data_IF_698833846299
#
_entry.id   IF_698833846299
#
_cell.length_a   1.000
_cell.length_b   1.000
_cell.length_c   1.000
_cell.angle_alpha   90.00
_cell.angle_beta   90.00
_cell.angle_gamma   90.00
#
_symmetry.space_group_name_H-M   'P 1'
#
loop_
_entity.id
_entity.type
_entity.pdbx_description
1 polymer ?
#
# COMPACT_ATOMS: atom_id res chain seq x y z
N UNK A 1 -21.75 7.02 -12.58
CA UNK A 1 -23.13 7.37 -11.92
C UNK A 1 -23.84 8.46 -12.17
N UNK A 2 -25.08 8.23 -11.99
CA UNK A 2 -25.91 9.38 -11.99
C UNK A 2 -25.77 10.49 -11.05
N UNK A 3 -26.25 11.87 -10.64
CA UNK A 3 -25.69 12.65 -9.90
C UNK A 3 -27.00 12.19 -8.93
N UNK A 4 -27.94 11.49 -9.53
CA UNK A 4 -28.79 11.10 -7.91
C UNK A 4 -28.26 10.05 -7.59
N UNK A 5 -27.69 8.95 -7.73
CA UNK A 5 -26.74 7.96 -7.13
C UNK A 5 -25.56 8.79 -6.16
N UNK A 6 -25.04 9.76 -7.03
CA UNK A 6 -24.06 10.54 -6.05
C UNK A 6 -24.77 11.64 -4.79
N UNK A 7 -25.88 11.76 -4.95
CA UNK A 7 -26.82 12.52 -3.92
C UNK A 7 -27.31 12.11 -2.97
N UNK A 8 -27.98 10.72 -3.47
CA UNK A 8 -28.24 9.37 -2.35
C UNK A 8 -26.99 8.95 -1.49
N UNK A 9 -25.81 8.96 -2.62
CA UNK A 9 -24.43 8.78 -1.45
C UNK A 9 -24.02 9.39 -0.48
N UNK A 10 -24.52 10.92 -0.64
CA UNK A 10 -23.93 11.92 0.19
C UNK A 10 -24.90 12.10 1.37
N UNK A 11 -26.11 11.79 1.44
CA UNK A 11 -27.50 11.66 2.33
C UNK A 11 -26.76 10.42 3.35
N UNK A 12 -26.76 9.34 3.23
CA UNK A 12 -26.73 8.21 3.51
C UNK A 12 -25.32 8.50 4.36
N UNK A 13 -24.09 9.00 3.32
CA UNK A 13 -22.42 9.25 4.31
C UNK A 13 -23.01 10.55 5.19
N UNK A 14 -24.00 11.20 5.10
CA UNK A 14 -24.26 12.03 6.22
C UNK A 14 -25.13 12.16 7.36
N UNK A 15 -25.77 10.82 7.07
CA UNK A 15 -26.95 10.55 7.79
C UNK A 15 -25.60 9.17 8.93
N UNK A 16 -24.81 8.43 8.46
CA UNK A 16 -24.03 7.64 8.93
C UNK A 16 -23.02 8.48 10.09
N UNK A 17 -22.48 9.51 9.30
CA UNK A 17 -21.25 10.39 10.33
C UNK A 17 -21.95 11.07 11.17
N UNK A 18 -22.96 11.45 11.09
CA UNK A 18 -24.04 11.82 12.21
C UNK A 18 -24.50 10.86 13.44
N UNK A 19 -24.43 9.71 12.99
CA UNK A 19 -25.00 8.53 13.85
C UNK A 19 -23.84 8.03 14.84
N UNK A 20 -22.76 7.99 13.74
CA UNK A 20 -21.29 7.83 14.41
C UNK A 20 -20.77 9.13 15.96
N UNK A 21 -21.20 10.06 15.23
CA UNK A 21 -21.19 11.04 16.26
C UNK A 21 -21.66 11.19 17.20
N UNK A 22 -23.15 10.69 17.77
CA UNK A 22 -24.00 10.35 18.87
C UNK A 22 -23.63 9.04 19.59
N UNK A 23 -22.37 8.24 19.28
CA UNK A 23 -21.39 7.48 20.49
C UNK A 23 -22.19 6.26 20.41
N UNK A 24 -23.23 5.45 19.40
CA UNK A 24 -24.67 4.89 19.56
C UNK A 24 -23.27 3.37 18.90
N UNK A 25 -23.27 2.27 19.86
CA UNK A 25 -22.03 1.43 19.28
C UNK A 25 -23.18 0.02 19.30
N UNK A 26 -24.36 0.38 19.26
CA UNK A 26 -24.73 -0.99 18.41
C UNK A 26 -25.62 -0.50 16.87
N UNK A 27 -25.00 0.18 16.17
CA UNK A 27 -25.17 0.62 14.87
C UNK A 27 -25.14 -0.81 13.75
N UNK A 28 -26.38 -1.17 13.61
CA UNK A 28 -26.61 -2.37 12.73
C UNK A 28 -27.24 -1.90 11.15
N UNK A 29 -26.96 -1.31 10.19
CA UNK A 29 -26.74 -1.38 8.86
C UNK A 29 -28.17 -1.75 8.84
N UNK A 30 -29.18 -1.24 7.97
CA UNK A 30 -30.45 -0.90 7.90
C UNK A 30 -30.67 -1.66 6.72
N UNK A 31 -31.54 -2.77 5.91
CA UNK A 31 -31.52 -3.22 5.19
C UNK A 31 -31.82 -3.01 3.73
N UNK A 32 -31.59 -1.79 3.38
CA UNK A 32 -31.60 -0.58 2.39
C UNK A 32 -30.32 -0.26 2.59
N UNK A 33 -29.53 0.04 3.63
CA UNK A 33 -28.27 0.23 3.40
C UNK A 33 -27.48 -1.06 2.54
N UNK A 34 -27.81 -2.42 3.64
CA UNK A 34 -27.34 -3.66 3.00
C UNK A 34 -27.68 -3.61 1.53
N UNK A 35 -28.85 -3.49 1.04
CA UNK A 35 -29.30 -3.53 -0.60
C UNK A 35 -28.39 -2.79 -1.42
N UNK A 36 -27.78 -1.32 -0.56
CA UNK A 36 -26.92 -0.49 -1.53
C UNK A 36 -25.48 -0.90 -1.80
N UNK A 37 -24.96 -1.61 -0.40
CA UNK A 37 -23.57 -2.19 -0.81
C UNK A 37 -23.54 -3.18 -1.63
N UNK A 38 -24.76 -4.14 -1.36
CA UNK A 38 -24.74 -5.44 -2.25
C UNK A 38 -24.62 -4.88 -3.73
N UNK A 39 -25.44 -3.78 -4.11
CA UNK A 39 -25.55 -3.38 -5.32
C UNK A 39 -24.14 -2.57 -6.45
N UNK A 40 -23.43 -2.06 -5.20
CA UNK A 40 -21.93 -1.60 -5.16
C UNK A 40 -21.07 -2.68 -5.44
N UNK A 41 -21.05 -3.90 -4.99
CA UNK A 41 -20.34 -5.05 -4.99
C UNK A 41 -20.24 -5.76 -6.15
N UNK A 42 -21.56 -5.76 -6.61
CA UNK A 42 -21.95 -6.73 -7.86
C UNK A 42 -21.79 -5.69 -9.42
N UNK A 43 -21.99 -4.44 -9.17
CA UNK A 43 -22.03 -3.49 -10.25
C UNK A 43 -20.09 -3.21 -10.30
N UNK A 44 -19.12 -3.42 -9.33
CA UNK A 44 -17.51 -3.60 -9.61
C UNK A 44 -17.10 -5.00 -9.92
N UNK A 45 -18.05 -5.91 -9.28
CA UNK A 45 -18.08 -7.41 -9.81
C UNK A 45 -18.27 -7.54 -11.33
N UNK A 46 -19.07 -7.10 -11.65
CA UNK A 46 -19.60 -7.02 -13.19
C UNK A 46 -18.16 -6.39 -14.28
N UNK A 47 -18.21 -5.33 -13.62
CA UNK A 47 -16.61 -4.47 -14.36
C UNK A 47 -15.58 -5.09 -14.57
N UNK A 48 -15.33 -5.94 -13.30
CA UNK A 48 -14.56 -7.60 -13.55
C UNK A 48 -14.53 -8.29 -14.81
N UNK A 49 -15.42 -8.56 -15.15
CA UNK A 49 -16.36 -9.12 -15.89
C UNK A 49 -16.22 -8.83 -16.91
N UNK A 50 -15.66 -7.92 -17.85
CA UNK A 50 -15.22 -7.18 -18.81
C UNK A 50 -14.76 -8.18 -19.32
N UNK A 51 -14.72 -8.48 -20.96
CA UNK A 51 -13.60 -8.56 -21.60
C UNK A 51 -12.50 -7.86 -22.00
N UNK A 52 -11.01 -8.46 -20.62
CA UNK A 52 -9.83 -8.18 -21.17
C UNK A 52 -9.49 -8.60 -23.20
N UNK A 53 -8.84 -7.87 -23.41
CA UNK A 53 -8.72 -8.83 -25.19
C UNK A 53 -7.76 -9.85 -24.80
N UNK A 54 -7.71 -10.49 -25.36
CA UNK A 54 -6.96 -11.93 -25.06
C UNK A 54 -5.24 -12.00 -25.66
N UNK A 55 -4.92 -12.36 -25.11
CA UNK A 55 -3.32 -12.23 -25.30
C UNK A 55 -3.37 -13.07 -26.91
N UNK A 56 -2.37 -12.75 -27.47
CA UNK A 56 -1.92 -13.46 -29.17
C UNK A 56 -1.70 -14.63 -28.30
N UNK A 57 -1.99 -15.58 -29.29
CA UNK A 57 -1.43 -17.33 -28.82
C UNK A 57 0.00 -17.54 -28.31
N UNK A 58 0.08 -18.11 -27.71
CA UNK A 58 1.54 -17.90 -27.15
C UNK A 58 2.29 -19.14 -28.37
N UNK A 59 3.53 -19.02 -28.42
CA UNK A 59 4.28 -20.30 -29.45
C UNK A 59 4.33 -21.14 -28.48
N UNK A 60 4.32 -22.28 -28.55
CA UNK A 60 4.02 -23.34 -28.46
C UNK A 60 6.00 -23.80 -28.02
N UNK A 61 5.85 -24.07 -26.43
CA UNK A 61 7.49 -25.12 -26.20
C UNK A 61 7.09 -25.30 -25.49
N UNK A 62 7.63 -26.67 -25.36
CA UNK A 62 7.46 -28.31 -24.75
C UNK A 62 8.62 -28.33 -23.77
N UNK A 63 9.08 -27.67 -22.46
CA UNK A 63 9.62 -28.34 -21.63
C UNK A 63 9.44 -28.17 -20.16
N UNK A 64 9.50 -29.90 -20.04
CA UNK A 64 9.48 -30.43 -18.44
C UNK A 64 10.39 -30.17 -17.63
N UNK A 65 10.12 -29.85 -16.19
CA UNK A 65 11.03 -28.95 -15.13
C UNK A 65 11.99 -29.76 -14.65
N UNK A 66 13.22 -29.46 -14.68
CA UNK A 66 13.94 -30.06 -13.19
C UNK A 66 15.65 -30.76 -13.81
N UNK A 67 16.16 -30.69 -14.71
CA UNK A 67 17.51 -31.41 -15.68
C UNK A 67 18.02 -30.51 -16.52
N UNK A 68 19.07 -29.81 -15.82
CA UNK A 68 20.29 -29.27 -17.02
C UNK A 68 20.78 -29.94 -18.21
N UNK A 69 21.10 -29.93 -19.19
CA UNK A 69 21.22 -30.82 -20.39
C UNK A 69 22.24 -31.89 -20.25
N UNK A 70 22.97 -31.70 -19.14
CA UNK A 70 24.19 -32.64 -18.81
C UNK A 70 22.96 -34.20 -17.58
N UNK A 71 22.16 -33.29 -17.23
CA UNK A 71 21.32 -34.81 -16.20
C UNK A 71 21.66 -34.17 -15.05
N UNK A 72 22.70 -32.84 -14.79
CA UNK A 72 22.82 -32.53 -12.95
C UNK A 72 21.58 -31.86 -12.51
N UNK A 73 21.06 -31.77 -11.71
CA UNK A 73 20.67 -30.79 -10.36
C UNK A 73 21.38 -29.77 -10.16
N UNK A 74 20.37 -28.24 -10.14
CA UNK A 74 21.25 -27.36 -10.08
C UNK A 74 21.58 -27.50 -8.41
N UNK A 75 23.11 -26.96 -8.21
CA UNK A 75 23.55 -26.59 -6.76
C UNK A 75 22.78 -25.63 -6.09
N UNK A 76 22.36 -26.05 -4.82
CA UNK A 76 21.76 -25.30 -3.59
C UNK A 76 22.73 -24.59 -2.93
N UNK A 77 23.51 -22.83 -3.30
CA UNK A 77 24.40 -22.29 -2.92
C UNK A 77 23.87 -21.93 -1.17
N UNK A 78 24.04 -22.90 -0.42
CA UNK A 78 23.81 -21.69 1.27
C UNK A 78 24.67 -20.16 1.06
N UNK A 79 24.00 -19.29 1.45
CA UNK A 79 24.18 -17.91 1.87
C UNK A 79 23.93 -17.84 3.11
N UNK A 80 25.39 -17.86 3.48
CA UNK A 80 25.04 -16.89 4.91
C UNK A 80 24.63 -15.65 4.75
N UNK A 81 23.11 -14.83 5.52
CA UNK A 81 22.92 -13.48 5.48
C UNK A 81 23.94 -12.55 6.51
N UNK A 82 24.39 -12.31 5.71
CA UNK A 82 25.27 -10.93 6.61
C UNK A 82 24.16 -9.27 6.87
N UNK A 83 23.70 -9.34 8.15
CA UNK A 83 23.02 -8.00 8.27
C UNK A 83 23.60 -7.08 7.71
N UNK A 84 23.36 -6.06 7.10
CA UNK A 84 23.90 -4.71 7.10
C UNK A 84 22.62 -3.71 7.41
N UNK A 85 23.32 -3.00 8.75
CA UNK A 85 22.38 -2.03 9.35
C UNK A 85 21.93 -0.76 8.41
N UNK A 86 21.37 -0.25 8.47
CA UNK A 86 20.95 0.97 7.78
C UNK A 86 20.68 0.80 6.18
N UNK A 87 20.04 0.38 5.90
CA UNK A 87 19.35 0.63 4.27
C UNK A 87 17.90 1.57 5.19
N UNK A 88 17.58 2.82 4.50
CA UNK A 88 16.75 3.88 4.79
C UNK A 88 15.29 3.22 4.89
N UNK A 89 14.80 2.12 5.86
CA UNK A 89 13.45 1.69 5.45
C UNK A 89 12.47 3.03 4.88
N UNK A 90 11.77 2.61 4.20
CA UNK A 90 10.74 3.10 3.79
C UNK A 90 9.72 3.13 4.54
N UNK A 91 9.42 3.98 5.28
CA UNK A 91 7.93 3.90 6.47
C UNK A 91 6.53 4.71 5.81
N UNK A 92 6.90 5.20 4.88
CA UNK A 92 5.45 6.32 4.02
C UNK A 92 4.91 5.56 3.41
N UNK A 93 3.53 4.89 3.67
CA UNK A 93 2.45 4.82 2.69
C UNK A 93 2.32 5.68 2.13
N UNK A 94 2.36 5.25 0.30
CA UNK A 94 1.99 5.99 -0.86
C UNK A 94 0.05 5.77 -1.20
N UNK A 95 -0.42 6.32 -0.43
CA UNK A 95 -1.70 6.29 -0.48
C UNK A 95 -2.84 7.33 -1.19
N UNK A 96 -1.91 8.63 -2.06
CA UNK A 96 -2.67 9.20 -2.64
C UNK A 96 -2.81 8.99 -4.19
N UNK A 97 -3.91 8.78 -4.78
CA UNK A 97 -4.06 7.86 -6.17
C UNK A 97 -4.28 9.46 -7.26
N UNK A 98 -4.45 10.72 -6.70
CA UNK A 98 -4.97 11.36 -7.46
C UNK A 98 -3.76 12.28 -7.98
N UNK A 99 -3.56 12.94 -9.54
CA UNK A 99 -2.54 13.56 -9.94
C UNK A 99 -2.76 15.07 -9.30
N UNK A 100 -3.92 15.57 -9.12
CA UNK A 100 -4.29 17.05 -8.69
C UNK A 100 -3.81 17.26 -7.10
N UNK A 101 -3.49 16.09 -6.51
CA UNK A 101 -3.07 16.34 -4.62
C UNK A 101 -2.04 16.78 -4.71
N UNK A 102 -1.04 16.62 -5.90
CA UNK A 102 0.55 16.90 -6.23
C UNK A 102 0.33 18.06 -6.41
N UNK A 103 1.94 18.92 -6.33
CA UNK A 103 2.52 19.68 -7.21
C UNK A 103 3.22 19.39 -8.68
N UNK A 104 2.92 20.39 -9.83
CA UNK A 104 3.59 19.72 -11.17
C UNK A 104 4.46 18.97 -10.87
N UNK A 105 5.62 19.73 -10.28
CA UNK A 105 7.01 18.81 -10.58
C UNK A 105 6.78 17.27 -9.83
N UNK A 106 6.17 17.07 -9.15
CA UNK A 106 6.04 15.70 -8.11
C UNK A 106 5.32 14.94 -8.88
N UNK A 107 4.25 15.14 -9.92
CA UNK A 107 3.73 14.29 -10.72
C UNK A 107 4.52 14.05 -12.05
N UNK A 108 5.54 15.56 -13.03
CA UNK A 108 6.50 14.87 -13.39
C UNK A 108 7.17 14.08 -13.28
N UNK A 109 8.16 14.12 -12.42
CA UNK A 109 9.10 13.11 -11.40
C UNK A 109 8.85 11.42 -11.38
N UNK A 110 7.23 11.66 -10.69
CA UNK A 110 6.81 10.13 -10.59
C UNK A 110 6.71 9.38 -11.86
N UNK A 111 6.01 10.31 -13.21
CA UNK A 111 5.79 10.05 -13.94
C UNK A 111 7.41 9.57 -14.93
N UNK A 112 8.38 10.36 -14.95
CA UNK A 112 9.48 10.29 -15.38
C UNK A 112 10.10 8.49 -14.67
N UNK A 113 9.97 8.53 -13.39
CA UNK A 113 10.59 7.30 -12.58
C UNK A 113 9.44 6.40 -13.53
N UNK A 114 8.38 6.26 -13.40
CA UNK A 114 7.85 5.02 -14.08
C UNK A 114 7.64 4.61 -15.50
N UNK A 115 8.03 5.80 -15.87
CA UNK A 115 8.13 5.77 -17.53
C UNK A 115 9.82 4.93 -17.62
N UNK A 116 10.61 5.36 -17.22
CA UNK A 116 11.74 4.79 -17.08
C UNK A 116 11.96 3.69 -16.85
N UNK A 117 11.06 2.96 -15.58
CA UNK A 117 10.71 1.68 -15.20
C UNK A 117 10.07 1.08 -16.43
N UNK A 118 9.05 1.32 -16.62
CA UNK A 118 8.03 0.59 -17.83
C UNK A 118 8.85 0.26 -19.21
N UNK A 119 10.31 0.93 -19.41
CA UNK A 119 10.75 1.09 -20.54
C UNK A 119 12.32 0.49 -20.51
N UNK A 120 12.47 -0.29 -19.12
CA UNK A 120 13.85 -0.88 -18.58
C UNK A 120 14.80 -0.11 -18.55
N UNK A 121 14.99 1.00 -18.50
CA UNK A 121 15.85 2.07 -18.25
C UNK A 121 16.43 1.87 -16.81
N UNK A 122 17.24 1.10 -16.57
CA UNK A 122 16.96 0.91 -14.78
C UNK A 122 18.17 1.98 -14.49
N UNK A 123 19.10 2.73 -14.92
CA UNK A 123 19.75 3.00 -14.52
C UNK A 123 19.64 4.85 -14.29
N UNK A 124 18.59 4.97 -15.19
CA UNK A 124 18.08 6.34 -15.63
C UNK A 124 16.47 6.05 -13.71
N UNK A 125 15.95 5.31 -13.75
CA UNK A 125 15.32 5.15 -12.59
C UNK A 125 16.00 4.99 -11.62
N UNK A 126 16.39 4.35 -11.54
CA UNK A 126 17.23 4.85 -9.93
C UNK A 126 18.06 5.77 -9.80
N UNK A 127 18.92 6.40 -11.00
CA UNK A 127 19.39 8.14 -10.60
C UNK A 127 18.19 8.54 -10.38
N UNK A 128 16.90 8.75 -10.40
CA UNK A 128 15.84 9.26 -9.95
C UNK A 128 15.19 9.32 -8.79
N UNK A 129 15.40 7.57 -8.40
CA UNK A 129 14.91 7.10 -7.09
C UNK A 129 16.07 8.06 -6.24
N UNK A 130 17.09 8.06 -6.55
CA UNK A 130 17.98 9.44 -5.48
C UNK A 130 17.42 10.42 -4.52
N UNK A 131 16.21 10.76 -5.06
CA UNK A 131 16.10 12.24 -4.54
C UNK A 131 14.48 11.61 -4.25
N UNK A 132 13.68 10.25 -4.55
CA UNK A 132 12.47 10.37 -4.11
C UNK A 132 12.18 8.45 -3.75
N UNK A 133 11.04 8.40 -3.36
CA UNK A 133 11.09 7.02 -2.21
C UNK A 133 10.42 6.06 -3.24
N UNK A 134 10.96 4.88 -3.25
CA UNK A 134 11.19 3.91 -3.63
C UNK A 134 10.12 3.37 -4.04
N UNK A 135 9.16 2.99 -3.59
CA UNK A 135 7.58 2.33 -2.83
C UNK A 135 6.61 3.32 -3.82
N UNK A 136 6.74 4.29 -4.14
CA UNK A 136 5.95 5.21 -4.62
C UNK A 136 5.54 4.70 -6.43
N UNK A 137 4.03 5.06 -6.64
CA UNK A 137 3.57 4.37 -7.57
C UNK A 137 3.34 6.18 -8.67
N UNK A 138 2.94 5.36 -9.48
CA UNK A 138 2.26 6.57 -10.57
C UNK A 138 1.06 7.26 -10.17
N UNK A 139 1.07 8.67 -9.90
CA UNK A 139 -0.80 8.84 -9.53
C UNK A 139 -1.19 8.80 -10.75
N UNK A 140 -2.81 8.32 -10.08
CA UNK A 140 -3.76 8.07 -11.42
C UNK A 140 -3.43 6.78 -12.41
N UNK A 141 -2.34 5.96 -11.93
CA UNK A 141 -1.83 4.58 -12.75
C UNK A 141 -2.91 3.57 -12.00
N UNK A 142 -3.16 2.77 -12.68
CA UNK A 142 -4.83 1.91 -12.37
C UNK A 142 -4.18 0.90 -11.77
N UNK A 143 -3.00 0.28 -12.01
CA UNK A 143 -2.40 -1.24 -11.63
C UNK A 143 -1.43 -1.21 -10.26
N UNK A 144 -1.26 0.01 -10.12
CA UNK A 144 -0.24 0.18 -8.75
C UNK A 144 1.02 0.13 -8.57
N UNK A 145 1.60 -0.12 -9.96
CA UNK A 145 2.92 -0.49 -9.89
C UNK A 145 4.12 0.24 -9.55
N UNK A 146 4.54 -0.28 -8.31
CA UNK A 146 5.57 0.04 -7.45
C UNK A 146 7.10 -0.10 -8.85
N UNK A 147 8.39 0.39 -8.59
CA UNK A 147 9.73 -0.16 -9.33
C UNK A 147 9.73 -1.61 -9.31
N UNK A 148 9.56 -2.06 -8.18
CA UNK A 148 10.06 -3.53 -7.65
C UNK A 148 9.36 -4.62 -8.51
N UNK A 149 8.37 -3.85 -8.70
CA UNK A 149 7.10 -4.76 -9.44
C UNK A 149 7.72 -4.70 -11.22
N UNK A 150 7.98 -3.90 -11.29
CA UNK A 150 8.56 -3.44 -13.14
C UNK A 150 9.92 -4.17 -13.34
N UNK A 151 10.60 -4.36 -12.28
CA UNK A 151 11.70 -5.24 -12.42
C UNK A 151 11.26 -6.76 -12.52
N UNK A 152 10.50 -6.72 -11.70
CA UNK A 152 10.16 -8.59 -11.71
C UNK A 152 9.35 -8.64 -12.91
N UNK A 153 8.59 -7.42 -13.72
CA UNK A 153 7.48 -7.82 -14.93
C UNK A 153 8.57 -7.91 -15.91
N UNK A 154 9.28 -7.09 -16.09
CA UNK A 154 10.73 -7.17 -16.95
C UNK A 154 11.51 -7.83 -16.85
N UNK A 155 11.72 -9.22 -15.80
CA UNK A 155 13.09 -9.93 -15.26
C UNK A 155 14.12 -9.17 -15.73
N UNK A 156 14.62 -7.67 -15.20
CA UNK A 156 15.60 -6.92 -15.10
C UNK A 156 16.49 -7.87 -14.34
N UNK A 157 17.77 -7.58 -14.37
CA UNK A 157 19.17 -8.12 -14.33
C UNK A 157 19.00 -8.02 -12.38
N UNK A 158 19.37 -8.46 -11.83
CA UNK A 158 19.71 -9.17 -9.88
C UNK A 158 19.91 -7.35 -9.73
N UNK A 159 20.85 -7.10 -10.07
CA UNK A 159 21.70 -6.10 -9.21
C UNK A 159 20.87 -4.71 -9.40
N UNK A 160 19.59 -4.57 -10.29
CA UNK A 160 18.62 -3.79 -10.22
C UNK A 160 17.33 -3.78 -8.94
N UNK A 161 17.33 -5.38 -9.07
CA UNK A 161 16.53 -5.51 -8.09
C UNK A 161 17.10 -5.29 -6.68
N UNK A 162 18.41 -5.74 -6.22
CA UNK A 162 18.95 -5.66 -5.16
C UNK A 162 19.31 -4.07 -4.79
N UNK A 163 19.25 -3.30 -5.65
CA UNK A 163 19.79 -2.07 -5.44
C UNK A 163 18.21 -1.41 -4.82
N UNK A 164 17.38 -1.91 -5.89
CA UNK A 164 15.93 -1.37 -5.18
C UNK A 164 16.00 -1.78 -3.80
N UNK A 165 16.12 -3.30 -3.29
CA UNK A 165 15.62 -3.51 -2.18
C UNK A 165 16.22 -2.49 -1.01
N UNK A 166 17.83 -2.41 -1.50
CA UNK A 166 18.40 -1.26 -0.66
C UNK A 166 18.29 0.11 -0.44
N UNK A 167 17.55 0.56 -1.59
CA UNK A 167 17.07 1.38 -1.44
C UNK A 167 15.50 1.20 -0.30
N UNK A 168 15.00 0.52 0.22
CA UNK A 168 14.02 0.15 1.28
C UNK A 168 12.90 -0.14 0.18
N UNK A 169 12.54 -0.77 -1.12
CA UNK A 169 11.87 -1.47 -1.55
C UNK A 169 11.24 -2.60 -1.48
N UNK A 170 9.72 -2.38 -0.80
CA UNK A 170 8.91 -3.47 -0.37
C UNK A 170 8.82 -4.60 -1.18
N UNK A 171 8.89 -6.03 -0.37
CA UNK A 171 8.98 -7.04 -1.94
C UNK A 171 7.34 -7.69 -1.38
N UNK A 172 6.24 -7.92 -0.10
CA UNK A 172 5.47 -8.04 0.25
C UNK A 172 4.32 -6.73 -0.29
N UNK A 173 4.75 -5.77 -1.15
CA UNK A 173 4.27 -4.46 -1.72
C UNK A 173 2.67 -5.25 -2.55
N UNK A 174 1.83 -5.31 -2.76
CA UNK A 174 0.88 -5.88 -3.97
C UNK A 174 0.35 -4.51 -4.58
N UNK A 175 0.28 -5.08 -6.01
CA UNK A 175 -0.23 -4.25 -7.03
C UNK A 175 -1.80 -3.93 -6.35
N UNK A 176 -3.03 -3.32 -7.54
CA UNK A 176 -4.26 -3.04 -7.45
C UNK A 176 -5.14 -4.60 -7.62
N UNK A 177 -4.27 -5.48 -8.58
CA UNK A 177 -4.40 -6.61 -9.02
C UNK A 177 -4.23 -7.57 -7.74
N UNK A 178 -3.88 -7.35 -6.64
CA UNK A 178 -2.92 -8.24 -5.78
C UNK A 178 -1.65 -8.98 -5.73
N UNK A 179 -1.15 -8.96 -7.00
CA UNK A 179 0.04 -9.77 -7.25
C UNK A 179 1.15 -8.87 -6.45
N UNK A 180 2.13 -9.93 -5.65
CA UNK A 180 3.58 -9.45 -5.35
C UNK A 180 4.61 -9.11 -6.58
N UNK A 181 5.88 -8.68 -6.27
CA UNK A 181 6.42 -8.54 -7.22
C UNK A 181 7.56 -10.09 -7.36
N UNK A 182 7.53 -10.67 -6.59
CA UNK A 182 7.89 -12.18 -6.60
C UNK A 182 6.74 -13.24 -7.58
N UNK A 183 5.70 -12.61 -7.19
CA UNK A 183 4.39 -13.76 -7.75
C UNK A 183 4.64 -13.01 -9.53
N UNK A 184 4.41 -11.72 -9.53
CA UNK A 184 4.81 -11.24 -10.93
C UNK A 184 6.28 -11.99 -11.78
N UNK A 185 7.38 -12.08 -11.45
CA UNK A 185 8.41 -12.64 -11.66
C UNK A 185 7.79 -14.29 -11.30
N UNK A 186 7.61 -15.15 -10.82
CA UNK A 186 7.31 -16.39 -11.26
C UNK A 186 6.20 -16.61 -12.49
N UNK A 187 5.29 -15.59 -12.07
CA UNK A 187 4.22 -15.71 -13.22
C UNK A 187 4.81 -15.61 -14.77
N UNK A 188 6.19 -14.77 -15.13
CA UNK A 188 6.55 -14.46 -16.07
C UNK A 188 8.19 -15.08 -16.44
N UNK A 189 8.02 -16.50 -15.59
CA UNK A 189 8.98 -17.28 -15.70
C UNK A 189 10.52 -16.85 -15.37
N UNK A 190 10.45 -15.71 -14.22
CA UNK A 190 12.00 -14.85 -13.95
C UNK A 190 12.58 -15.79 -12.61
N UNK A 191 13.02 -16.70 -12.74
CA UNK A 191 13.36 -17.80 -11.65
C UNK A 191 14.51 -16.82 -11.23
N UNK A 192 15.40 -16.28 -11.84
CA UNK A 192 16.48 -15.76 -11.37
C UNK A 192 16.45 -14.13 -9.86
N UNK A 193 14.75 -13.93 -10.12
CA UNK A 193 14.98 -13.02 -9.61
C UNK A 193 14.21 -13.41 -8.12
N UNK A 194 14.09 -14.98 -8.27
CA UNK A 194 13.11 -15.45 -6.54
C UNK A 194 13.53 -15.68 -5.63
N UNK A 195 15.16 -15.62 -5.57
CA UNK A 195 15.99 -15.09 -4.48
C UNK A 195 16.22 -13.68 -3.54
N UNK A 196 16.03 -13.06 -4.89
CA UNK A 196 16.18 -11.51 -4.37
C UNK A 196 14.99 -10.84 -4.14
N UNK A 197 14.15 -11.29 -4.44
CA UNK A 197 12.05 -11.23 -3.94
C UNK A 197 11.94 -11.42 -3.30
N UNK A 198 11.97 -12.58 -2.65
CA UNK A 198 11.69 -13.88 -1.36
C UNK A 198 11.54 -12.74 -0.23
N UNK A 199 10.31 -12.35 0.73
CA UNK A 199 10.78 -11.77 1.91
C UNK A 199 11.12 -12.08 2.64
N UNK A 200 11.06 -11.40 3.21
CA UNK A 200 12.45 -11.05 4.71
C UNK A 200 11.35 -10.77 5.94
N UNK A 201 10.07 -11.97 6.33
CA UNK A 201 9.31 -11.85 7.12
C UNK A 201 10.14 -11.50 8.48
N UNK A 202 10.02 -10.38 9.37
CA UNK A 202 10.45 -9.97 10.78
C UNK A 202 9.53 -9.76 11.89
N UNK A 203 8.29 -10.07 11.19
CA UNK A 203 6.84 -9.86 12.24
C UNK A 203 5.85 -11.09 11.51
N UNK A 204 6.12 -12.28 11.86
CA UNK A 204 5.14 -13.09 11.22
C UNK A 204 3.87 -12.92 11.73
N UNK A 205 2.82 -12.78 10.72
CA UNK A 205 1.40 -13.01 11.31
C UNK A 205 0.81 -13.80 10.40
N UNK A 206 -0.18 -14.94 10.68
CA UNK A 206 -1.33 -15.62 10.01
C UNK A 206 -1.90 -14.69 9.15
N UNK A 207 -2.42 -15.55 8.06
CA UNK A 207 -3.05 -14.63 6.60
C UNK A 207 -4.63 -14.53 7.57
N UNK A 208 -5.35 -15.22 8.06
CA UNK A 208 -5.97 -14.77 8.67
C UNK A 208 -6.41 -13.51 9.76
N UNK A 209 -5.43 -13.32 10.71
CA UNK A 209 -5.44 -12.16 11.02
C UNK A 209 -4.74 -10.52 10.40
N UNK A 210 -3.55 -10.97 9.75
CA UNK A 210 -3.03 -10.14 8.92
C UNK A 210 -4.41 -9.26 7.51
N UNK A 211 -5.58 -10.13 7.43
CA UNK A 211 -6.70 -9.69 6.79
C UNK A 211 -7.72 -9.22 7.57
N UNK A 212 -8.03 -9.99 9.07
CA UNK A 212 -8.74 -9.19 10.18
C UNK A 212 -8.08 -7.68 10.04
N UNK A 213 -6.72 -7.48 10.47
CA UNK A 213 -6.37 -6.30 10.85
C UNK A 213 -6.31 -5.24 9.93
N UNK A 214 -6.67 -5.82 8.12
CA UNK A 214 -6.40 -5.30 7.06
C UNK A 214 -7.51 -4.64 7.06
N UNK A 215 -9.06 -5.25 7.52
CA UNK A 215 -10.62 -4.91 7.52
C UNK A 215 -10.98 -4.06 8.57
N UNK A 216 -10.09 -4.12 9.64
CA UNK A 216 -11.03 -3.55 10.92
C UNK A 216 -9.86 -1.48 10.48
N UNK A 217 -8.56 -2.50 10.03
CA UNK A 217 -8.04 -0.54 9.94
C UNK A 217 -8.73 0.49 8.41
N UNK A 218 -9.06 -0.62 7.85
CA UNK A 218 -9.89 0.26 6.57
C UNK A 218 -11.08 0.51 7.18
N UNK A 219 -11.95 0.09 8.17
CA UNK A 219 -13.28 0.05 8.96
C UNK A 219 -13.05 1.62 9.61
N UNK A 220 -11.93 1.77 10.40
CA UNK A 220 -11.27 3.12 11.28
C UNK A 220 -10.63 4.06 10.26
N UNK A 221 -10.42 3.81 9.04
CA UNK A 221 -9.37 4.91 8.47
C UNK A 221 -11.17 5.44 7.44
N UNK A 222 -12.02 4.80 7.25
CA UNK A 222 -13.22 5.22 6.61
C UNK A 222 -14.26 5.48 7.55
N UNK A 223 -14.42 5.11 8.54
CA UNK A 223 -15.67 5.52 9.33
C UNK A 223 -15.11 6.45 10.55
N UNK A 224 -13.94 7.21 10.51
CA UNK A 224 -13.64 8.18 11.49
C UNK A 224 -13.16 9.43 10.64
N UNK A 225 -13.16 10.35 11.48
CA UNK A 225 -12.78 12.06 10.47
C UNK A 225 -11.88 11.83 9.15
N UNK A 226 -11.94 10.62 8.76
CA UNK A 226 -10.88 10.98 7.13
C UNK A 226 -12.16 10.72 6.65
N UNK A 227 -13.23 9.85 6.92
CA UNK A 227 -13.69 9.35 6.05
C UNK A 227 -14.37 10.57 4.28
N UNK A 228 -14.35 11.81 4.90
CA UNK A 228 -14.42 12.80 3.83
C UNK A 228 -13.08 12.66 3.02
N UNK A 229 -12.02 12.74 3.54
CA UNK A 229 -10.83 13.05 2.52
C UNK A 229 -10.62 11.28 1.59
N UNK A 230 -10.55 10.36 2.34
CA UNK A 230 -10.33 9.06 2.12
C UNK A 230 -10.83 9.27 0.61
N UNK A 231 -12.72 9.80 0.68
CA UNK A 231 -13.13 9.12 -0.95
C UNK A 231 -13.05 10.82 -1.68
N UNK A 232 -12.51 11.91 -1.21
CA UNK A 232 -12.26 13.11 -2.06
C UNK A 232 -11.19 12.77 -2.58
N UNK A 233 -10.19 12.66 -2.31
CA UNK A 233 -8.85 12.11 -2.57
C UNK A 233 -8.66 10.82 -3.07
N UNK A 234 -9.78 9.87 -3.61
CA UNK A 234 -9.76 8.41 -3.57
C UNK A 234 -8.46 7.89 -3.12
N UNK A 235 -8.02 8.15 -1.92
CA UNK A 235 -6.96 7.43 -1.34
C UNK A 235 -6.93 5.52 -1.21
N UNK A 236 -5.95 5.60 -1.58
CA UNK A 236 -5.71 3.68 -1.41
C UNK A 236 -4.97 3.78 0.08
N UNK A 237 -5.93 2.82 0.59
CA UNK A 237 -5.73 2.28 2.18
C UNK A 237 -4.44 1.31 2.36
N UNK A 238 -3.41 2.06 3.46
CA UNK A 238 -2.42 1.05 4.03
C UNK A 238 -2.50 -0.15 3.70
N UNK A 239 -1.70 -1.57 2.92
CA UNK A 239 -1.68 -2.64 3.04
C UNK A 239 -0.73 -3.08 4.38
N UNK A 240 -0.88 -3.85 4.95
CA UNK A 240 -0.11 -4.22 5.94
C UNK A 240 0.60 -5.40 6.09
N UNK A 241 0.91 -6.15 5.42
CA UNK A 241 1.60 -6.78 4.49
C UNK A 241 3.16 -6.45 4.39
N UNK A 242 4.01 -5.35 4.08
CA UNK A 242 4.94 -4.48 3.81
C UNK A 242 5.54 -4.01 5.47
N UNK A 243 4.81 -4.18 6.61
CA UNK A 243 4.80 -3.58 7.77
C UNK A 243 5.38 -4.45 8.10
N UNK A 244 5.24 -6.36 8.00
CA UNK A 244 6.22 -7.28 8.17
C UNK A 244 7.65 -7.66 7.84
N UNK A 245 7.75 -6.78 7.40
CA UNK A 245 9.04 -6.96 6.81
C UNK A 245 10.07 -5.87 7.12
N UNK A 246 9.45 -4.69 8.11
CA UNK A 246 10.53 -3.42 8.48
C UNK A 246 10.74 -3.98 9.42
N UNK A 247 12.46 -3.85 10.51
CA UNK A 247 12.97 -3.80 11.39
C UNK A 247 12.06 -2.76 12.48
N UNK A 248 11.56 -2.30 12.36
CA UNK A 248 10.34 -1.11 12.79
C UNK A 248 9.15 -1.56 12.25
N UNK A 249 8.25 -2.04 12.91
CA UNK A 249 7.02 -2.44 12.03
C UNK A 249 5.97 -1.28 12.15
N UNK A 250 6.27 -0.32 11.76
CA UNK A 250 5.68 0.95 11.81
C UNK A 250 5.51 1.87 10.30
N UNK A 251 3.87 2.22 9.71
CA UNK A 251 3.90 2.75 8.79
C UNK A 251 3.10 4.29 9.04
N UNK A 252 3.73 5.12 8.32
CA UNK A 252 3.21 6.24 8.18
C UNK A 252 2.47 6.48 7.25
N UNK A 253 0.93 6.80 7.42
CA UNK A 253 -0.18 7.40 6.22
C UNK A 253 -0.58 8.42 6.18
N UNK A 254 0.59 9.39 5.20
CA UNK A 254 0.06 10.72 4.83
C UNK A 254 -1.14 11.13 4.35
N UNK A 255 -2.38 12.21 4.88
CA UNK A 255 -3.62 12.77 4.49
C UNK A 255 -3.44 13.64 3.92
N UNK A 256 -3.57 14.10 2.78
CA UNK A 256 -3.43 15.59 2.21
C UNK A 256 -4.48 16.18 2.42
N UNK A 257 -4.15 17.22 3.14
CA UNK A 257 -4.99 18.69 3.36
C UNK A 257 -4.88 18.95 5.36
N UNK A 258 -4.19 17.68 5.38
CA UNK A 258 -4.18 17.71 6.87
C UNK A 258 -3.00 18.06 7.45
N UNK A 259 -2.87 18.87 8.14
CA UNK A 259 -1.26 19.02 8.32
C UNK A 259 -0.98 17.92 9.95
N UNK A 260 -0.87 16.75 9.27
CA UNK A 260 -0.79 15.69 9.78
C UNK A 260 -0.93 14.28 9.64
N UNK A 261 -1.61 13.15 10.42
CA UNK A 261 -1.73 12.20 9.08
C UNK A 261 -1.73 10.74 10.56
N UNK A 262 -1.49 9.42 10.03
CA UNK A 262 -1.83 8.55 10.63
C UNK A 262 -0.65 7.54 11.09
N UNK A 263 -0.22 7.17 12.13
CA UNK A 263 1.03 6.53 12.60
C UNK A 263 0.31 4.97 12.90
N UNK A 264 0.50 3.96 12.14
CA UNK A 264 0.51 2.52 12.12
C UNK A 264 1.55 1.84 12.81
N UNK A 265 1.51 0.99 14.05
CA UNK A 265 2.64 0.35 14.59
C UNK A 265 1.84 -0.93 14.66
N UNK A 266 2.47 -2.01 14.33
CA UNK A 266 1.96 -3.46 14.27
C UNK A 266 3.14 -4.10 15.83
N UNK A 267 2.12 -4.16 17.06
CA UNK A 267 2.46 -4.80 18.21
C UNK A 267 1.79 -6.32 18.17
N UNK A 268 3.15 -7.01 18.10
CA UNK A 268 2.68 -8.88 17.98
C UNK A 268 1.77 -9.01 17.18
N UNK A 269 -0.03 -8.90 17.18
CA UNK A 269 -1.24 -9.40 16.27
C UNK A 269 -1.71 -8.82 16.68
N UNK A 270 -1.87 -7.34 16.65
CA UNK A 270 -2.42 -6.09 16.73
C UNK A 270 -2.15 -4.82 16.14
N UNK A 271 -2.53 -3.69 16.14
CA UNK A 271 -2.21 -2.33 15.32
C UNK A 271 -2.16 -1.32 16.38
N UNK A 272 -1.57 -0.42 16.61
CA UNK A 272 -1.48 0.77 17.82
C UNK A 272 -1.66 1.69 16.46
N UNK A 273 -2.81 2.03 16.36
CA UNK A 273 -3.02 3.63 15.10
C UNK A 273 -3.04 4.68 15.89
N UNK A 274 -2.34 5.86 15.52
CA UNK A 274 -2.47 7.02 16.15
C UNK A 274 -2.45 8.12 15.11
N UNK A 275 -4.43 8.62 15.11
CA UNK A 275 -4.34 9.94 14.05
C UNK A 275 -4.14 11.25 14.75
N UNK A 276 -2.98 12.26 14.13
CA UNK A 276 -3.05 13.34 14.91
C UNK A 276 -3.13 14.12 13.66
N UNK A 277 -3.34 15.29 14.20
CA UNK A 277 -3.73 16.97 13.89
C UNK A 277 -2.81 18.02 14.61
N UNK A 278 -1.73 18.33 13.54
CA UNK A 278 -0.60 19.50 13.87
C UNK A 278 -1.74 20.70 14.14
N UNK A 279 -2.23 21.09 13.36
CA UNK A 279 -3.49 21.93 12.88
C UNK A 279 -4.62 22.32 13.82
N UNK A 280 -5.07 20.91 13.91
CA UNK A 280 -5.89 21.23 15.44
C UNK A 280 -5.58 20.41 16.89
N UNK A 281 -3.98 20.70 17.10
CA UNK A 281 -3.27 19.67 18.48
C UNK A 281 -3.85 19.00 19.31
N UNK A 282 -4.15 18.11 18.44
CA UNK A 282 -4.77 17.00 18.92
C UNK A 282 -4.03 15.39 18.23
N UNK A 283 -4.14 14.15 19.40
CA UNK A 283 -4.19 13.09 18.79
C UNK A 283 -5.37 11.69 19.74
N UNK A 284 -5.41 11.14 18.66
CA UNK A 284 -6.57 9.62 18.60
C UNK A 284 -5.98 8.24 18.89
N UNK A 285 -5.53 7.59 19.73
CA UNK A 285 -5.27 6.26 19.76
C UNK A 285 -6.25 5.44 19.74
N UNK A 286 -5.72 4.48 18.36
CA UNK A 286 -6.53 3.09 18.87
C UNK A 286 -6.13 1.77 18.61
N UNK A 287 -6.66 1.38 19.60
CA UNK A 287 -5.83 -0.52 19.16
C UNK A 287 -6.76 -0.91 18.21
N UNK A 288 -6.41 -1.80 17.43
CA UNK A 288 -7.07 -2.35 16.38
C UNK A 288 -6.61 -3.96 16.10
N UNK A 289 -7.56 -4.58 16.54
CA UNK A 289 -7.41 -6.39 16.64
C UNK A 289 -8.05 -6.76 15.47
N UNK A 290 -7.69 -7.99 15.00
CA UNK A 290 -8.30 -8.87 13.85
C UNK A 290 -9.93 -8.81 14.13
N UNK A 291 -10.62 -8.48 15.12
CA UNK A 291 -11.93 -8.55 15.15
C UNK A 291 -12.80 -7.27 16.12
N UNK A 292 -11.62 -6.63 16.03
CA UNK A 292 -12.40 -5.09 16.51
C UNK A 292 -11.54 -3.86 16.67
N UNK A 293 -11.98 -2.87 16.73
CA UNK A 293 -11.70 -1.44 17.03
C UNK A 293 -11.82 -0.92 18.22
N UNK A 294 -10.80 -0.44 18.85
CA UNK A 294 -10.82 0.07 20.59
C UNK A 294 -10.29 1.66 20.51
N UNK A 295 -11.22 2.12 21.06
CA UNK A 295 -10.50 3.57 21.16
C UNK A 295 -9.54 3.41 22.44
N UNK A 296 -8.55 4.10 22.78
CA UNK A 296 -7.66 3.71 23.71
C UNK A 296 -7.90 5.21 24.50
N UNK A 297 -6.90 6.45 23.93
CA UNK A 297 -7.04 7.66 24.35
C UNK A 297 -7.39 8.59 23.30
N UNK A 298 -7.54 10.03 23.64
CA UNK A 298 -7.61 10.90 22.80
C UNK A 298 -6.71 12.57 23.68
N UNK A 299 -5.95 12.99 23.37
CA UNK A 299 -5.47 14.08 23.58
C UNK A 299 -5.42 15.18 22.82
N UNK A 300 -5.33 16.51 23.50
CA UNK A 300 -5.69 17.53 23.08
C UNK A 300 -4.62 18.13 23.93
N UNK A 301 -3.37 18.32 22.48
CA UNK A 301 -2.18 19.39 22.99
C UNK A 301 -3.34 21.02 22.99
N UNK A 302 -2.83 21.69 24.17
CA UNK A 302 -3.55 23.35 24.54
C UNK A 302 -2.80 24.04 23.32
N UNK A 303 -3.48 25.07 23.10
CA UNK A 303 -3.70 25.83 21.66
C UNK A 303 -1.78 26.81 21.98
N UNK A 304 -0.77 26.21 21.64
CA UNK A 304 0.52 26.86 21.92
C UNK A 304 1.53 25.74 22.31
N UNK A 305 1.39 24.47 22.34
CA UNK A 305 2.54 23.71 22.62
C UNK A 305 3.40 23.60 21.56
N UNK A 306 4.53 23.69 21.78
CA UNK A 306 5.92 23.46 20.29
C UNK A 306 5.77 22.64 19.88
N UNK A 307 5.94 23.01 18.58
CA UNK A 307 5.95 21.86 17.68
C UNK A 307 7.22 20.57 17.94
N UNK A 308 6.54 19.14 17.78
CA UNK A 308 7.18 17.98 18.05
C UNK A 308 8.38 18.67 17.18
N UNK A 309 9.59 18.91 17.40
CA UNK A 309 10.90 18.74 16.27
C UNK A 309 11.08 16.90 16.16
N UNK A 310 11.16 16.70 15.34
CA UNK A 310 11.55 15.54 14.53
C UNK A 310 12.28 16.20 13.14
N UNK A 311 13.25 15.93 13.14
CA UNK A 311 14.45 16.61 11.64
C UNK A 311 14.22 16.73 10.66
N UNK A 312 14.48 17.72 10.22
CA UNK A 312 14.25 18.89 9.20
C UNK A 312 14.07 17.49 7.34
N UNK A 313 12.74 18.27 6.76
CA UNK A 313 12.25 17.58 5.51
C UNK A 313 13.87 18.02 4.68
N UNK A 314 14.24 17.11 4.14
CA UNK A 314 14.94 17.38 3.03
C UNK A 314 14.50 18.32 2.13
N UNK A 315 15.33 19.44 1.55
CA UNK A 315 15.23 20.87 1.28
C UNK A 315 14.94 20.75 -0.33
N UNK A 316 13.52 22.11 -0.53
CA UNK A 316 13.75 23.02 -1.53
C UNK A 316 13.81 21.95 -3.04
#
# INVERSE_FOLDING_TARGET
MSEEEEQALRELNRELARKFAEKDKNYVPSEEDRRTIEKLDKARQERLKRPVEPPRQPAKYDFAPGVAPDGSLYPVHERKPQPQPNAAEDHEWDGVTLRTSYAPDEVARRDQIADAARNGHWSQMLALLATSRVNRTRPGGTEGFAPLHQVAWHGAPVEVAQRLVELGAWRLLRTTSGHTPLAIARQRGHQHLSGILEPVVRHPLAEDVLRGLEEHLAMLIRGGRYADFVLRQQLRLPQLAPITELAEPKLWFPVPGQYGGIEIELQGTELMVTNSSRAGGWSLRYRVTPSSVEFVEERIDAPGAPPIVRSPEPGR
#
